data_IF_925684085494
#
_entry.id   IF_925684085494
#
_cell.length_a   1.000
_cell.length_b   1.000
_cell.length_c   1.000
_cell.angle_alpha   90.00
_cell.angle_beta   90.00
_cell.angle_gamma   90.00
#
_symmetry.space_group_name_H-M   'P 1'
#
loop_
_entity.id
_entity.type
_entity.pdbx_description
1 polymer ?
#
# COMPACT_ATOMS: atom_id res chain seq x y z
N UNK A 1 -12.48 -18.17 -0.99
CA UNK A 1 -11.42 -17.73 0.37
C UNK A 1 -12.11 -17.67 1.41
N UNK A 2 -11.20 -17.67 2.29
CA UNK A 2 -11.99 -17.42 3.48
C UNK A 2 -11.75 -15.70 3.85
N UNK A 3 -12.33 -15.15 4.50
CA UNK A 3 -12.71 -13.96 4.83
C UNK A 3 -11.49 -13.77 6.34
N UNK A 4 -10.94 -15.38 6.68
CA UNK A 4 -9.85 -15.24 7.46
C UNK A 4 -8.75 -14.48 6.90
N UNK A 5 -8.33 -14.62 5.36
CA UNK A 5 -6.79 -14.02 5.50
C UNK A 5 -6.92 -12.47 4.46
N UNK A 6 -7.88 -12.13 4.35
CA UNK A 6 -8.53 -10.92 4.20
C UNK A 6 -9.87 -10.16 5.20
N UNK A 7 -9.82 -10.04 5.81
CA UNK A 7 -11.11 -9.21 6.51
C UNK A 7 -11.37 -7.81 5.98
N UNK A 8 -11.29 -7.19 5.40
CA UNK A 8 -11.25 -6.38 4.51
C UNK A 8 -11.29 -6.41 3.02
N UNK A 9 -11.78 -7.55 2.62
CA UNK A 9 -12.21 -7.94 1.07
C UNK A 9 -13.52 -7.45 0.69
N UNK A 10 -14.29 -7.12 1.28
CA UNK A 10 -15.96 -6.70 0.84
C UNK A 10 -15.17 -4.63 0.32
N UNK A 11 -14.75 -4.20 1.68
CA UNK A 11 -14.12 -2.89 1.21
C UNK A 11 -13.31 -2.54 0.09
N UNK A 12 -12.53 -3.73 -0.07
CA UNK A 12 -11.39 -3.59 -1.06
C UNK A 12 -12.44 -3.98 -2.49
N UNK A 13 -13.12 -4.59 -2.68
CA UNK A 13 -13.87 -4.83 -4.08
C UNK A 13 -14.82 -3.70 -4.42
N UNK A 14 -14.64 -2.70 -3.45
CA UNK A 14 -15.34 -1.99 -3.76
C UNK A 14 -15.37 -1.23 -4.49
N UNK A 15 -16.14 -0.30 -5.59
CA UNK A 15 -15.82 0.47 -7.07
C UNK A 15 -15.08 2.01 -5.83
N UNK A 16 -15.64 2.35 -4.65
CA UNK A 16 -14.50 3.42 -3.95
C UNK A 16 -12.97 2.79 -4.53
N UNK A 17 -13.03 1.65 -4.27
CA UNK A 17 -11.69 1.53 -3.84
C UNK A 17 -10.45 1.66 -5.18
N UNK A 18 -11.54 1.63 -6.44
CA UNK A 18 -10.59 1.68 -7.65
C UNK A 18 -9.87 3.26 -7.62
N UNK A 19 -11.46 4.30 -7.54
CA UNK A 19 -11.30 5.67 -7.11
C UNK A 19 -10.13 6.02 -6.09
N UNK A 20 -10.05 5.06 -4.67
CA UNK A 20 -8.93 5.37 -3.72
C UNK A 20 -7.38 5.23 -4.53
N UNK A 21 -7.60 4.18 -4.94
CA UNK A 21 -5.71 3.68 -5.50
C UNK A 21 -5.02 4.38 -6.51
N UNK A 22 -6.32 5.00 -7.04
CA UNK A 22 -6.00 6.14 -8.93
C UNK A 22 -5.77 7.58 -7.40
N UNK A 23 -5.89 7.98 -6.90
CA UNK A 23 -5.83 9.13 -5.94
C UNK A 23 -5.33 8.74 -5.22
N UNK A 24 -4.58 7.78 -4.67
CA UNK A 24 -3.44 7.65 -3.65
C UNK A 24 -1.92 7.18 -4.58
N UNK A 25 -2.26 6.84 -5.95
CA UNK A 25 -0.91 6.74 -7.09
C UNK A 25 -0.60 8.09 -7.35
N UNK A 26 -1.66 9.20 -7.55
CA UNK A 26 -1.60 10.02 -7.81
C UNK A 26 -0.74 11.34 -7.12
N UNK A 27 -1.60 11.19 -5.79
CA UNK A 27 -0.56 11.92 -4.49
C UNK A 27 0.82 11.60 -3.95
N UNK A 28 0.60 10.30 -4.07
CA UNK A 28 1.90 9.69 -3.29
C UNK A 28 3.01 9.42 -4.55
N UNK A 29 2.89 8.86 -5.93
CA UNK A 29 4.47 8.97 -6.89
C UNK A 29 5.17 9.45 -7.23
N UNK A 30 5.40 11.19 -6.92
CA UNK A 30 5.90 11.90 -7.30
C UNK A 30 6.84 11.84 -6.61
N UNK A 31 6.64 11.61 -5.18
CA UNK A 31 7.70 11.65 -3.66
C UNK A 31 8.17 10.03 -3.80
N UNK A 32 7.86 9.14 -4.43
CA UNK A 32 8.04 7.51 -4.48
C UNK A 32 8.79 7.53 -5.15
N UNK A 33 8.83 7.87 -6.48
CA UNK A 33 9.34 7.21 -8.15
C UNK A 33 10.91 7.62 -8.07
N UNK A 34 10.99 8.85 -7.42
CA UNK A 34 12.62 8.81 -6.98
C UNK A 34 13.36 7.97 -6.05
N UNK A 35 12.73 7.22 -5.54
CA UNK A 35 13.58 5.94 -4.31
C UNK A 35 13.29 4.81 -5.35
N UNK A 36 12.90 5.12 -6.03
CA UNK A 36 13.15 3.62 -7.09
C UNK A 36 14.57 3.66 -8.20
N UNK A 37 14.92 4.72 -8.00
CA UNK A 37 16.50 5.03 -8.83
C UNK A 37 17.59 4.93 -8.34
N UNK A 38 17.65 4.65 -6.70
CA UNK A 38 18.48 4.20 -5.47
C UNK A 38 18.81 2.78 -5.72
N UNK A 39 18.17 1.82 -6.29
CA UNK A 39 17.66 0.84 -6.24
C UNK A 39 18.99 -0.06 -7.30
N UNK A 40 19.74 0.57 -8.01
CA UNK A 40 20.20 0.40 -8.98
C UNK A 40 20.22 -0.47 -10.14
N UNK A 41 18.36 -0.98 -9.97
CA UNK A 41 17.90 -1.89 -11.29
C UNK A 41 18.45 -1.98 -12.81
N UNK A 42 18.99 -2.78 -12.93
CA UNK A 42 19.58 -3.08 -14.42
C UNK A 42 17.91 -2.70 -15.28
N UNK A 43 18.06 -2.07 -16.75
CA UNK A 43 17.05 -2.00 -17.61
C UNK A 43 15.81 -3.27 -17.70
N UNK A 44 16.55 -4.39 -17.76
CA UNK A 44 15.85 -5.73 -18.28
C UNK A 44 15.66 -6.07 -16.71
N UNK A 45 15.26 -5.81 -16.17
CA UNK A 45 15.00 -6.67 -14.45
C UNK A 45 13.79 -7.30 -14.48
N UNK A 46 13.24 -7.74 -13.30
CA UNK A 46 12.00 -8.59 -13.42
C UNK A 46 11.45 -7.97 -12.21
N UNK A 47 10.34 -7.79 -12.20
CA UNK A 47 9.51 -6.54 -11.32
C UNK A 47 8.17 -7.22 -10.75
N UNK A 48 7.95 -7.54 -9.91
CA UNK A 48 6.59 -8.09 -9.03
C UNK A 48 5.94 -7.13 -8.09
N UNK A 49 4.75 -6.82 -8.41
CA UNK A 49 3.86 -5.58 -7.38
C UNK A 49 2.90 -6.54 -7.18
N UNK A 50 3.13 -7.01 -5.82
CA UNK A 50 1.91 -7.95 -4.88
C UNK A 50 1.37 -7.03 -3.81
N UNK A 51 0.01 -7.31 -4.32
CA UNK A 51 -1.40 -6.59 -3.68
C UNK A 51 -1.88 -5.20 -4.62
N UNK A 52 -1.20 -5.33 -6.00
CA UNK A 52 -1.01 -4.52 -7.22
C UNK A 52 -2.06 -3.45 -7.48
N UNK A 53 -3.85 -4.34 -7.09
CA UNK A 53 -5.12 -3.66 -6.93
C UNK A 53 -5.53 -3.06 -8.93
N UNK A 54 -6.05 -2.12 -9.15
CA UNK A 54 -5.79 -1.34 -10.30
C UNK A 54 -5.27 -1.76 -11.38
N UNK A 55 -3.95 -1.43 -10.57
CA UNK A 55 -2.44 -1.26 -11.39
C UNK A 55 -2.02 0.05 -12.04
N UNK A 56 -2.19 0.40 -10.82
CA UNK A 56 -1.82 2.17 -11.15
C UNK A 56 -0.28 2.35 -11.22
N UNK A 57 0.27 1.64 -9.81
CA UNK A 57 1.64 1.36 -9.74
C UNK A 57 2.50 0.37 -10.81
N UNK A 58 1.67 -0.97 -10.62
CA UNK A 58 2.34 -1.87 -11.48
C UNK A 58 2.59 -1.12 -13.73
N UNK A 59 1.48 -0.67 -14.01
CA UNK A 59 1.69 0.44 -15.18
C UNK A 59 2.63 1.43 -15.22
N UNK A 60 2.99 2.36 -14.21
CA UNK A 60 4.16 2.98 -14.03
C UNK A 60 5.41 2.86 -14.07
N UNK A 61 5.83 1.31 -13.14
CA UNK A 61 6.66 0.80 -12.96
C UNK A 61 7.35 0.24 -14.36
N UNK A 62 6.19 -0.35 -15.38
CA UNK A 62 6.81 -0.60 -16.56
C UNK A 62 6.80 0.51 -17.02
N UNK A 63 6.35 1.46 -17.09
CA UNK A 63 6.50 2.45 -18.27
C UNK A 63 8.30 3.72 -17.63
N UNK A 64 8.17 3.48 -16.32
CA UNK A 64 9.85 3.86 -15.82
C UNK A 64 11.14 3.10 -16.15
N UNK A 65 10.78 1.72 -16.08
CA UNK A 65 11.71 0.73 -16.85
C UNK A 65 11.36 0.14 -17.85
N UNK A 66 11.42 0.78 -18.96
CA UNK A 66 11.00 0.55 -20.34
C UNK A 66 11.33 -1.09 -21.15
N UNK A 67 12.46 -1.71 -20.27
CA UNK A 67 12.82 -2.92 -20.97
C UNK A 67 12.66 -4.25 -19.67
N UNK A 68 12.39 -3.56 -18.62
CA UNK A 68 11.79 -4.69 -17.41
C UNK A 68 10.48 -5.42 -18.30
N UNK A 69 10.49 -6.32 -17.39
CA UNK A 69 9.20 -7.44 -17.47
C UNK A 69 8.56 -7.57 -16.05
N UNK A 70 7.43 -6.87 -15.98
CA UNK A 70 6.94 -7.07 -14.72
C UNK A 70 5.30 -7.10 -14.95
N UNK A 71 4.89 -7.71 -13.35
CA UNK A 71 3.94 -8.76 -13.25
C UNK A 71 3.20 -7.71 -11.84
N UNK A 72 1.86 -7.74 -12.34
CA UNK A 72 1.30 -7.70 -10.91
C UNK A 72 0.54 -8.85 -10.79
N UNK A 73 0.03 -8.60 -8.83
CA UNK A 73 -0.71 -9.85 -8.25
C UNK A 73 -1.59 -9.27 -7.62
N UNK A 74 -2.91 -9.73 -7.81
CA UNK A 74 -4.15 -9.45 -6.79
C UNK A 74 -4.91 -10.81 -6.70
N UNK A 75 -5.54 -10.49 -5.45
CA UNK A 75 -5.97 -11.78 -5.09
C UNK A 75 -7.68 -11.61 -5.71
N UNK A 76 -8.23 -10.28 -6.08
CA UNK A 76 -9.58 -9.89 -6.52
C UNK A 76 -9.09 -9.91 -8.00
N UNK A 77 -10.29 -10.67 -8.51
CA UNK A 77 -10.07 -10.95 -10.23
C UNK A 77 -10.92 -9.70 -10.60
N UNK A 78 -11.65 -8.88 -10.18
CA UNK A 78 -12.17 -7.54 -11.01
C UNK A 78 -11.21 -6.45 -11.06
N UNK A 79 -10.39 -6.04 -10.12
CA UNK A 79 -8.77 -5.22 -10.49
C UNK A 79 -7.95 -5.96 -11.26
N UNK A 80 -8.08 -7.47 -10.85
CA UNK A 80 -7.09 -8.04 -12.21
C UNK A 80 -7.72 -7.58 -13.78
N UNK A 81 -8.86 -8.11 -13.84
CA UNK A 81 -9.60 -7.65 -15.42
C UNK A 81 -9.29 -6.17 -15.43
N UNK A 82 -9.72 -5.28 -14.61
CA UNK A 82 -9.77 -3.96 -15.28
C UNK A 82 -8.58 -3.39 -15.54
N UNK A 83 -7.23 -3.91 -15.04
CA UNK A 83 -5.69 -3.26 -14.81
C UNK A 83 -5.63 -4.42 -16.39
N UNK A 84 -5.73 -5.45 -16.68
CA UNK A 84 -5.43 -6.21 -17.89
C UNK A 84 -6.04 -5.43 -18.78
N UNK A 85 -7.50 -5.12 -18.99
CA UNK A 85 -7.48 -4.16 -20.24
C UNK A 85 -6.68 -2.93 -20.41
N UNK A 86 -6.99 -2.17 -19.29
CA UNK A 86 -6.47 -0.63 -19.09
C UNK A 86 -5.47 -0.64 -19.55
N UNK A 87 -3.99 -1.24 -18.93
CA UNK A 87 -2.82 -1.34 -19.35
C UNK A 87 -2.67 -2.36 -20.99
N UNK A 88 -3.18 -2.88 -21.70
CA UNK A 88 -3.00 -3.46 -22.49
C UNK A 88 -1.99 -3.43 -23.59
N UNK A 89 -1.48 -1.70 -23.74
CA UNK A 89 -0.68 -0.96 -24.44
C UNK A 89 0.48 -1.74 -24.10
N UNK A 90 1.08 -1.94 -23.32
CA UNK A 90 2.26 -2.37 -21.93
C UNK A 90 2.65 -3.89 -22.36
N UNK A 91 1.41 -4.62 -23.32
CA UNK A 91 2.07 -6.07 -23.14
C UNK A 91 3.06 -6.29 -24.30
N UNK A 92 3.94 -7.45 -24.36
CA UNK A 92 4.21 -8.19 -23.31
C UNK A 92 4.76 -8.10 -21.96
N UNK A 93 5.51 -6.71 -22.17
CA UNK A 93 6.14 -6.63 -20.84
C UNK A 93 5.53 -6.45 -19.61
N UNK A 94 4.59 -6.16 -19.76
CA UNK A 94 3.28 -5.68 -18.38
C UNK A 94 2.11 -6.94 -18.16
N UNK A 95 2.43 -8.03 -17.31
CA UNK A 95 0.69 -8.68 -17.28
C UNK A 95 0.45 -8.63 -15.65
N UNK A 96 -1.15 -9.01 -15.74
CA UNK A 96 -1.31 -9.13 -14.38
C UNK A 96 -2.34 -10.20 -14.39
N UNK A 97 -2.16 -10.84 -13.31
CA UNK A 97 -2.58 -12.48 -12.41
C UNK A 97 -2.85 -11.95 -11.32
N UNK A 98 -4.47 -12.76 -11.39
CA UNK A 98 -4.71 -13.45 -10.15
C UNK A 98 -4.08 -14.48 -8.98
N UNK A 99 -3.68 -13.77 -7.93
CA UNK A 99 -2.53 -14.67 -6.85
C UNK A 99 -3.02 -14.27 -5.46
N UNK A 100 -2.89 -15.44 -4.66
CA UNK A 100 -2.56 -15.22 -2.89
C UNK A 100 -1.38 -14.76 -2.66
N UNK A 101 -0.93 -13.16 -2.11
CA UNK A 101 0.42 -13.01 -1.73
C UNK A 101 0.87 -14.07 -0.13
N UNK A 102 0.32 -14.26 0.20
CA UNK A 102 0.61 -15.60 1.42
C UNK A 102 0.64 -16.94 0.53
N UNK A 103 0.53 -17.45 -0.66
CA UNK A 103 1.21 -18.31 -1.36
C UNK A 103 1.09 -17.89 -3.02
N UNK A 104 2.32 -17.12 -3.32
CA UNK A 104 3.04 -17.04 -4.33
C UNK A 104 3.45 -17.88 -4.97
N UNK A 105 2.73 -18.17 -6.57
CA UNK A 105 3.20 -19.25 -7.46
C UNK A 105 4.76 -19.26 -8.41
N UNK A 106 5.36 -18.26 -7.73
CA UNK A 106 6.79 -18.23 -8.51
C UNK A 106 7.50 -18.84 -7.72
N UNK A 107 8.60 -19.13 -8.47
CA UNK A 107 10.01 -20.04 -7.87
C UNK A 107 10.74 -19.04 -7.04
N UNK A 108 11.71 -19.42 -5.87
CA UNK A 108 12.13 -18.48 -5.42
C UNK A 108 13.02 -17.75 -5.95
N UNK A 109 13.63 -16.61 -5.65
CA UNK A 109 14.56 -15.43 -6.53
C UNK A 109 14.82 -15.37 -7.92
N UNK A 110 13.50 -14.90 -7.92
CA UNK A 110 12.76 -15.05 -9.34
C UNK A 110 13.35 -13.08 -9.79
N UNK A 111 12.85 -12.18 -8.75
CA UNK A 111 12.46 -11.21 -9.05
C UNK A 111 13.85 -10.12 -8.61
N UNK A 112 14.05 -8.91 -9.36
CA UNK A 112 15.52 -7.95 -9.27
C UNK A 112 14.57 -6.74 -7.79
N UNK A 113 13.22 -6.77 -8.18
CA UNK A 113 12.47 -6.04 -7.55
C UNK A 113 10.88 -6.04 -7.08
N UNK A 114 10.46 -6.34 -5.80
CA UNK A 114 9.12 -7.32 -5.15
C UNK A 114 8.85 -5.67 -4.66
N UNK A 115 7.41 -4.99 -4.98
CA UNK A 115 6.83 -3.79 -4.67
C UNK A 115 5.28 -4.71 -3.48
N UNK A 116 5.23 -4.08 -2.39
CA UNK A 116 4.22 -4.54 -1.98
C UNK A 116 3.52 -3.23 -1.55
N UNK A 117 2.56 -2.61 -1.47
CA UNK A 117 2.05 -1.18 -0.97
C UNK A 117 0.54 -1.20 -0.73
N UNK A 118 -0.16 -0.94 0.27
CA UNK A 118 -1.20 -0.88 1.07
C UNK A 118 -2.13 -1.90 1.25
N UNK A 119 -1.10 -3.13 1.23
CA UNK A 119 -1.61 -4.58 1.90
C UNK A 119 -1.59 -4.71 3.09
N UNK A 120 -0.57 -4.26 3.59
CA UNK A 120 0.29 -4.99 5.21
C UNK A 120 -0.57 -4.51 6.09
N UNK A 121 -1.34 -3.23 5.89
CA UNK A 121 -2.08 -2.99 6.78
C UNK A 121 -3.64 -3.23 7.64
N UNK A 122 -4.32 -4.27 5.76
CA UNK A 122 -5.80 -4.97 5.42
C UNK A 122 -5.40 -6.72 5.97
N UNK A 123 -4.41 -7.32 6.08
CA UNK A 123 -4.26 -8.86 6.17
C UNK A 123 -3.68 -9.10 7.59
N UNK A 124 -4.14 -9.92 8.04
CA UNK A 124 -3.57 -11.02 9.29
C UNK A 124 -1.82 -11.00 8.98
N UNK A 125 -1.34 -11.72 9.81
CA UNK A 125 -0.16 -12.05 10.00
C UNK A 125 0.59 -11.58 8.77
N UNK A 126 0.73 -10.50 8.60
CA UNK A 126 2.12 -9.44 8.05
C UNK A 126 3.46 -10.34 7.46
N UNK A 127 3.25 -10.63 8.25
CA UNK A 127 5.02 -11.45 8.37
C UNK A 127 5.18 -12.28 7.23
N UNK A 128 4.33 -13.40 7.01
CA UNK A 128 4.16 -14.29 6.43
C UNK A 128 4.11 -13.62 5.02
N UNK A 129 3.04 -12.57 4.43
CA UNK A 129 3.54 -12.29 3.02
C UNK A 129 5.02 -11.48 3.08
N UNK A 130 5.54 -10.84 4.09
CA UNK A 130 6.87 -10.45 3.67
C UNK A 130 7.62 -11.33 3.55
N UNK A 131 7.93 -12.65 4.57
CA UNK A 131 8.53 -13.70 3.86
C UNK A 131 8.35 -14.16 2.56
N UNK A 132 6.94 -14.30 1.99
CA UNK A 132 6.75 -14.80 0.77
C UNK A 132 7.48 -13.58 -0.27
N UNK A 133 7.38 -12.55 -0.12
CA UNK A 133 8.37 -11.37 -1.46
C UNK A 133 9.59 -11.60 -0.86
N UNK A 134 9.98 -11.61 0.31
CA UNK A 134 11.68 -12.27 0.56
C UNK A 134 12.09 -13.74 -0.43
N UNK A 135 11.07 -14.34 0.11
CA UNK A 135 11.42 -15.90 -0.93
C UNK A 135 11.63 -15.43 -2.29
N UNK A 136 10.67 -14.90 -3.18
CA UNK A 136 10.75 -14.47 -4.59
C UNK A 136 11.79 -13.34 -4.43
N UNK A 137 12.18 -12.37 -4.11
CA UNK A 137 13.33 -11.68 -4.64
C UNK A 137 14.61 -12.68 -4.71
N UNK A 138 15.14 -11.93 -5.79
CA UNK A 138 16.60 -12.56 -5.99
C UNK A 138 17.80 -12.22 -4.29
N UNK A 139 18.97 -12.85 -4.52
CA UNK A 139 19.81 -12.19 -3.76
C UNK A 139 20.26 -11.01 -4.53
N UNK A 140 20.83 -10.36 -3.36
CA UNK A 140 20.88 -8.79 -3.97
C UNK A 140 20.07 -7.82 -4.48
N UNK A 141 18.84 -8.20 -4.94
CA UNK A 141 17.44 -7.85 -5.30
C UNK A 141 16.72 -7.16 -3.93
N UNK A 142 15.97 -6.47 -4.42
CA UNK A 142 15.38 -4.94 -3.34
C UNK A 142 13.71 -5.01 -2.93
N UNK A 143 13.54 -5.01 -2.05
CA UNK A 143 11.79 -5.28 -1.33
C UNK A 143 11.75 -3.94 -1.20
N UNK A 144 10.29 -3.55 -1.88
CA UNK A 144 9.63 -1.83 -1.85
C UNK A 144 8.57 -2.11 -0.73
N UNK A 145 8.47 -1.53 0.22
CA UNK A 145 6.90 -1.71 0.94
C UNK A 145 6.51 -0.45 1.68
N UNK A 146 5.26 -0.01 1.03
CA UNK A 146 4.71 0.99 1.57
C UNK A 146 3.58 0.52 2.41
N UNK A 147 3.50 0.84 3.75
CA UNK A 147 2.75 0.35 4.93
C UNK A 147 2.06 1.39 5.56
N UNK A 148 0.80 1.62 5.30
CA UNK A 148 -0.11 2.83 6.18
C UNK A 148 0.30 2.50 8.08
N UNK A 149 -0.04 3.91 8.37
CA UNK A 149 -0.32 3.91 9.72
C UNK A 149 -0.75 4.84 10.26
N UNK A 150 -2.46 4.48 10.54
CA UNK A 150 -3.51 5.62 10.81
C UNK A 150 -3.05 6.14 11.93
N UNK A 151 -2.24 6.16 12.96
CA UNK A 151 -1.51 7.23 13.84
C UNK A 151 -0.75 8.30 12.91
N UNK A 152 -0.60 8.60 12.28
CA UNK A 152 0.12 9.50 11.17
C UNK A 152 -0.26 10.23 9.97
N UNK A 153 -2.16 10.38 10.53
CA UNK A 153 -3.01 11.34 9.71
C UNK A 153 -2.97 12.42 10.82
N UNK A 154 -2.56 13.34 10.68
CA UNK A 154 -3.05 15.15 11.38
C UNK A 154 -3.61 15.88 11.25
N UNK A 155 -4.62 15.99 11.23
CA UNK A 155 -5.52 17.35 11.10
C UNK A 155 -6.25 18.24 11.59
N UNK A 156 -6.67 19.20 11.48
CA UNK A 156 -6.84 20.42 12.59
C UNK A 156 -8.17 20.28 13.10
N UNK A 157 -7.76 19.94 14.46
CA UNK A 157 -9.54 19.91 15.39
C UNK A 157 -10.30 21.39 15.19
N UNK A 158 -11.23 21.37 15.25
CA UNK A 158 -12.33 22.08 15.17
C UNK A 158 -13.23 21.77 16.24
N UNK A 159 -14.89 22.08 15.81
CA UNK A 159 -16.09 21.37 16.76
C UNK A 159 -15.57 20.10 17.55
N UNK A 160 -15.38 19.11 16.28
CA UNK A 160 -15.01 18.07 16.29
C UNK A 160 -13.48 17.54 15.82
N UNK A 161 -13.24 16.91 17.55
CA UNK A 161 -11.89 15.89 17.06
C UNK A 161 -11.98 15.01 16.17
N UNK A 162 -10.97 14.99 15.21
CA UNK A 162 -10.71 14.44 13.91
C UNK A 162 -10.07 13.14 14.23
N UNK A 163 -8.81 13.02 15.56
CA UNK A 163 -8.15 11.94 15.79
C UNK A 163 -8.92 10.79 16.71
N UNK A 164 -10.56 11.08 16.74
CA UNK A 164 -11.10 9.95 16.80
C UNK A 164 -11.48 9.24 16.06
N UNK A 165 -11.48 9.38 14.84
CA UNK A 165 -11.54 8.55 13.81
C UNK A 165 -10.25 7.44 13.51
N UNK A 166 -9.74 8.22 13.16
CA UNK A 166 -8.15 7.21 13.71
C UNK A 166 -8.30 6.11 14.47
N UNK A 167 -8.11 6.69 15.91
CA UNK A 167 -7.54 5.76 16.71
C UNK A 167 -8.81 4.87 17.30
N UNK A 168 -10.39 5.70 17.70
CA UNK A 168 -11.45 4.86 18.09
C UNK A 168 -12.37 3.96 16.41
N UNK A 169 -11.98 4.50 15.17
CA UNK A 169 -12.70 3.84 13.97
C UNK A 169 -11.32 3.10 13.54
N UNK A 170 -10.68 3.48 12.73
CA UNK A 170 -9.70 2.81 11.91
C UNK A 170 -8.51 1.97 12.94
N UNK A 171 -7.81 2.48 13.75
CA UNK A 171 -7.08 1.16 14.30
C UNK A 171 -8.10 0.23 15.54
N UNK A 172 -8.81 0.52 15.74
CA UNK A 172 -10.07 0.18 16.93
C UNK A 172 -10.57 -1.17 15.55
N UNK A 173 -10.79 -0.81 14.84
CA UNK A 173 -11.51 -1.81 13.15
C UNK A 173 -10.45 -2.68 12.83
N UNK A 174 -9.20 -2.38 13.06
CA UNK A 174 -7.97 -3.07 12.25
C UNK A 174 -7.95 -4.00 13.53
N UNK A 175 -7.58 -3.67 14.98
CA UNK A 175 -8.04 -4.69 15.47
C UNK A 175 -9.03 -5.63 15.91
N UNK A 176 -10.11 -5.30 15.93
CA UNK A 176 -11.40 -6.43 15.95
C UNK A 176 -11.70 -7.00 15.11
N UNK A 177 -10.70 -6.84 13.43
CA UNK A 177 -10.96 -7.65 12.22
C UNK A 177 -9.73 -8.55 12.42
N UNK A 178 -8.31 -8.46 13.29
CA UNK A 178 -6.94 -9.00 13.52
C UNK A 178 -6.54 -8.39 12.70
N UNK A 179 -6.28 -6.99 12.13
CA UNK A 179 -5.20 -6.52 11.59
C UNK A 179 -4.52 -5.35 12.08
N UNK A 180 -3.49 -4.70 11.79
CA UNK A 180 -2.77 -3.97 12.20
C UNK A 180 -2.58 -2.63 11.27
N UNK A 181 -3.35 -1.84 11.63
CA UNK A 181 -3.84 -0.78 10.85
C UNK A 181 -2.68 0.70 11.07
N UNK A 182 -1.48 0.19 12.36
CA UNK A 182 -0.51 0.97 12.44
C UNK A 182 0.71 -0.06 11.86
N UNK A 183 0.95 -0.58 11.35
CA UNK A 183 1.96 -1.60 10.76
C UNK A 183 3.05 -0.47 10.16
N UNK A 184 2.65 0.39 9.78
CA UNK A 184 4.02 1.17 8.78
C UNK A 184 5.11 1.22 10.14
N UNK A 185 4.73 1.90 11.41
CA UNK A 185 5.64 1.93 12.47
C UNK A 185 6.75 0.66 13.02
N UNK A 186 5.77 -0.62 12.13
CA UNK A 186 6.69 -2.16 12.69
C UNK A 186 7.45 -2.18 11.24
N UNK A 187 7.08 -2.17 10.43
CA UNK A 187 7.82 -2.80 9.28
C UNK A 187 9.10 -2.66 8.89
N UNK A 188 9.59 -1.68 9.45
CA UNK A 188 11.27 -1.86 9.44
C UNK A 188 11.71 -2.85 10.45
N UNK A 189 11.28 -3.07 11.13
CA UNK A 189 11.51 -3.68 12.58
C UNK A 189 11.15 -5.25 12.13
N UNK A 190 9.96 -5.61 10.84
CA UNK A 190 9.52 -6.66 10.36
C UNK A 190 10.52 -7.50 9.44
N UNK A 191 11.32 -6.20 8.35
CA UNK A 191 12.21 -6.59 7.64
C UNK A 191 13.81 -6.80 8.15
N UNK A 192 13.71 -5.73 8.84
CA UNK A 192 15.13 -6.17 9.92
C UNK A 192 15.48 -7.41 10.22
N UNK A 193 14.29 -8.00 11.05
CA UNK A 193 14.37 -9.57 11.26
C UNK A 193 14.31 -10.64 10.65
N UNK A 194 13.71 -10.34 8.99
CA UNK A 194 13.82 -10.95 7.76
C UNK A 194 14.99 -11.30 7.53
N UNK A 195 16.27 -10.43 8.05
CA UNK A 195 17.26 -10.81 7.61
C UNK A 195 17.79 -9.43 6.45
N UNK A 196 16.99 -8.49 6.00
CA UNK A 196 17.29 -8.08 4.80
C UNK A 196 18.18 -6.85 5.23
N UNK A 197 19.20 -6.33 4.63
CA UNK A 197 20.06 -5.16 4.59
C UNK A 197 19.78 -4.27 3.94
N UNK A 198 20.78 -2.78 4.02
CA UNK A 198 20.38 -1.49 3.52
C UNK A 198 19.24 -0.80 3.65
N UNK A 199 18.95 -1.28 4.98
CA UNK A 199 17.43 -0.80 5.33
C UNK A 199 17.38 0.41 5.29
N UNK A 200 16.11 0.77 4.45
CA UNK A 200 15.70 2.60 4.65
C UNK A 200 14.30 2.82 5.06
N UNK A 201 14.74 3.55 5.82
CA UNK A 201 12.62 4.32 5.73
C UNK A 201 12.72 5.83 5.20
N UNK A 202 11.86 6.08 4.22
CA UNK A 202 11.38 6.98 3.06
C UNK A 202 10.01 7.37 4.11
N UNK A 203 9.71 8.93 4.51
CA UNK A 203 8.22 9.28 4.52
C UNK A 203 7.90 10.03 3.04
N UNK A 204 6.33 9.48 2.26
CA UNK A 204 6.41 10.61 1.62
C UNK A 204 5.16 11.38 2.29
N UNK A 205 4.84 12.41 2.26
CA UNK A 205 3.84 13.56 2.81
C UNK A 205 2.79 13.22 1.93
N UNK A 206 1.96 13.44 2.01
CA UNK A 206 0.26 14.17 1.30
C UNK A 206 -0.35 14.74 2.49
N UNK A 207 0.05 16.26 1.50
CA UNK A 207 -0.81 16.94 2.83
C UNK A 207 -0.99 18.44 1.97
N UNK A 208 -1.71 19.88 2.19
CA UNK A 208 -2.21 20.31 1.75
C UNK A 208 -2.04 21.33 0.72
N UNK A 209 -0.15 21.64 0.82
CA UNK A 209 0.53 22.34 0.41
C UNK A 209 1.63 21.46 -0.56
N UNK A 210 1.83 20.22 -0.58
CA UNK A 210 2.21 19.29 -1.96
C UNK A 210 1.23 18.76 -2.55
N UNK A 211 0.24 18.15 -2.46
CA UNK A 211 -0.89 17.95 -3.34
C UNK A 211 -1.90 18.30 -3.40
N UNK A 212 -2.79 18.40 -4.60
CA UNK A 212 -3.54 19.31 -4.45
C UNK A 212 -4.68 19.08 -3.53
N UNK A 213 -5.30 19.51 -3.30
CA UNK A 213 -6.59 19.49 -1.95
C UNK A 213 -7.74 18.75 -2.56
N UNK A 214 -7.96 18.86 -3.86
CA UNK A 214 -9.38 17.80 -4.13
C UNK A 214 -8.73 16.48 -4.34
N UNK A 215 -7.23 16.22 -4.63
CA UNK A 215 -6.74 15.22 -4.72
C UNK A 215 -6.89 14.28 -3.27
N UNK A 216 -6.40 14.78 -2.73
CA UNK A 216 -6.07 14.37 -0.65
C UNK A 216 -7.35 14.06 -0.44
N UNK A 217 -8.60 15.28 -0.66
CA UNK A 217 -9.69 15.01 -0.32
C UNK A 217 -10.72 13.46 -1.19
N UNK A 218 -10.16 13.48 -2.15
CA UNK A 218 -10.98 12.40 -2.90
C UNK A 218 -10.47 11.10 -1.86
N UNK A 219 -9.28 10.85 -1.55
CA UNK A 219 -8.75 9.92 -1.18
C UNK A 219 -9.47 9.46 0.52
N UNK A 220 -9.78 10.52 1.34
CA UNK A 220 -10.79 10.36 2.38
C UNK A 220 -12.47 10.61 2.34
N UNK A 221 -12.24 10.87 0.59
CA UNK A 221 -14.06 10.23 0.50
C UNK A 221 -14.37 8.97 -0.15
N UNK A 222 -13.35 8.44 -0.63
CA UNK A 222 -12.84 6.85 -1.12
C UNK A 222 -12.95 6.16 -0.17
N UNK A 223 -12.56 6.38 1.16
CA UNK A 223 -12.10 6.18 2.52
C UNK A 223 -13.64 5.82 3.12
N UNK A 224 -14.17 7.00 3.32
CA UNK A 224 -15.45 7.27 3.94
C UNK A 224 -16.25 6.21 3.33
N UNK A 225 -16.57 6.02 2.09
CA UNK A 225 -17.79 5.23 1.18
C UNK A 225 -17.47 4.16 1.20
N UNK A 226 -16.07 3.25 1.61
CA UNK A 226 -15.73 2.07 1.75
C UNK A 226 -15.70 1.73 2.88
N UNK A 227 -15.72 2.39 3.85
CA UNK A 227 -15.89 1.82 5.42
C UNK A 227 -16.22 2.33 6.38
N UNK A 228 -17.32 3.18 6.12
CA UNK A 228 -18.16 3.81 7.42
C UNK A 228 -18.94 3.09 8.20
N UNK A 229 -19.62 2.21 7.41
CA UNK A 229 -20.98 0.71 7.47
C UNK A 229 -19.60 -0.15 8.68
N UNK A 230 -18.75 -0.69 7.79
CA UNK A 230 -17.50 -1.60 8.50
C UNK A 230 -17.47 -0.94 9.90
N UNK A 231 -17.13 0.68 9.86
CA UNK A 231 -16.57 1.16 11.19
C UNK A 231 -17.31 1.07 12.46
N UNK A 232 -19.01 1.36 11.65
CA UNK A 232 -19.93 1.03 12.97
C UNK A 232 -20.49 0.03 13.24
N UNK A 233 -20.59 -1.16 12.05
CA UNK A 233 -20.68 -2.57 12.78
C UNK A 233 -19.69 -3.49 13.88
N UNK A 234 -18.30 -2.55 13.30
CA UNK A 234 -17.49 -3.49 14.41
C UNK A 234 -16.23 -2.60 15.60
N UNK A 235 -16.77 -0.93 15.59
CA UNK A 235 -15.80 -0.09 16.55
C UNK A 235 -17.37 0.23 17.42
N UNK A 236 -16.99 1.20 18.52
CA UNK A 236 -17.64 1.81 19.12
C UNK A 236 -18.33 3.30 18.55
N UNK A 237 -17.39 3.74 17.52
CA UNK A 237 -18.54 4.61 16.65
C UNK A 237 -19.36 4.16 16.09
N UNK A 238 -20.55 5.09 16.24
CA UNK A 238 -21.51 4.89 15.28
C UNK A 238 -21.51 5.14 13.74
N UNK A 239 -21.64 4.35 12.63
CA UNK A 239 -21.95 4.75 11.11
C UNK A 239 -22.13 6.37 10.53
N UNK A 240 -22.56 6.74 11.26
CA UNK A 240 -23.51 8.35 11.32
C UNK A 240 -22.53 9.40 12.03
N UNK A 241 -21.77 9.11 12.86
CA UNK A 241 -20.68 9.61 13.78
C UNK A 241 -19.56 9.73 12.79
N UNK A 242 -18.92 8.60 12.33
CA UNK A 242 -17.94 8.11 11.32
C UNK A 242 -18.23 8.85 10.10
N UNK A 243 -19.39 8.73 9.41
CA UNK A 243 -19.40 10.06 8.03
C UNK A 243 -18.80 11.23 8.47
N UNK A 244 -19.75 12.35 9.78
CA UNK A 244 -19.77 12.91 10.07
C UNK A 244 -17.84 13.47 10.23
N UNK A 245 -17.37 12.45 11.03
CA UNK A 245 -15.70 12.77 10.98
C UNK A 245 -15.13 12.58 10.07
N UNK A 246 -15.57 11.77 9.21
CA UNK A 246 -15.28 12.06 7.62
C UNK A 246 -15.42 13.08 6.82
N UNK A 247 -16.62 13.74 6.72
CA UNK A 247 -16.89 14.87 6.40
C UNK A 247 -16.23 15.99 7.00
N UNK A 248 -16.26 16.58 8.32
CA UNK A 248 -15.50 17.25 9.30
C UNK A 248 -13.54 17.19 8.26
N UNK A 249 -13.02 15.90 8.62
CA UNK A 249 -11.86 16.16 7.63
C UNK A 249 -11.71 16.35 6.29
N UNK A 250 -12.31 16.09 5.50
CA UNK A 250 -12.61 16.52 3.97
C UNK A 250 -12.56 17.98 3.65
N UNK A 251 -13.38 18.74 4.57
CA UNK A 251 -13.87 20.09 4.53
C UNK A 251 -13.04 20.91 5.18
N UNK A 252 -12.06 20.45 6.34
CA UNK A 252 -10.76 20.69 6.60
C UNK A 252 -9.94 20.38 5.44
N UNK A 253 -9.91 19.40 5.03
CA UNK A 253 -8.82 19.58 3.57
C UNK A 253 -9.02 20.47 2.79
N UNK A 254 -10.28 20.72 2.05
CA UNK A 254 -10.35 21.65 1.58
C UNK A 254 -10.75 23.11 1.66
N UNK A 255 -10.76 23.51 2.98
CA UNK A 255 -10.74 24.88 3.66
C UNK A 255 -8.78 25.12 3.01
N UNK A 256 -8.47 26.63 2.24
CA UNK A 256 -7.47 26.78 1.96
C UNK A 256 -6.51 27.32 3.19
N UNK A 257 -7.66 27.30 4.73
CA UNK A 257 -7.29 28.39 5.58
C UNK A 257 -6.40 26.91 6.62
N UNK A 258 -6.58 25.65 6.42
CA UNK A 258 -6.00 24.50 7.52
C UNK A 258 -4.83 24.00 6.67
N UNK A 259 -4.31 23.25 7.51
CA UNK A 259 -3.44 22.11 7.24
C UNK A 259 -3.47 21.18 8.02
N UNK A 260 -3.60 20.22 6.52
CA UNK A 260 -3.87 18.82 7.02
C UNK A 260 -2.72 17.79 5.97
N UNK A 261 -1.98 16.69 7.06
CA UNK A 261 -1.05 16.02 6.43
C UNK A 261 -1.33 14.48 6.74
N UNK A 262 -1.11 13.88 5.47
CA UNK A 262 -0.63 12.24 5.80
C UNK A 262 0.58 11.87 5.53
N UNK A 263 1.34 11.07 6.33
CA UNK A 263 2.68 10.85 6.42
C UNK A 263 2.52 9.17 5.88
N UNK A 264 3.50 8.95 5.17
CA UNK A 264 3.44 7.21 4.55
C UNK A 264 4.54 6.61 4.69
N UNK A 265 4.74 5.73 5.44
CA UNK A 265 6.10 5.44 5.38
C UNK A 265 6.79 4.54 4.64
N UNK A 266 7.52 4.08 3.80
CA UNK A 266 7.38 3.32 2.88
C UNK A 266 9.14 2.78 3.53
N UNK A 267 9.41 1.38 3.57
CA UNK A 267 10.63 0.65 4.28
C UNK A 267 10.75 0.07 2.52
N UNK A 268 12.41 -0.19 2.44
CA UNK A 268 13.03 -0.52 1.37
C UNK A 268 14.03 -1.13 1.80
N UNK A 269 14.56 -2.64 1.46
CA UNK A 269 15.83 -3.34 2.43
C UNK A 269 16.33 -4.31 0.78
N UNK A 270 17.65 -4.58 0.93
CA UNK A 270 18.24 -5.50 -0.22
C UNK A 270 17.70 -6.59 0.80
N UNK A 271 17.89 -8.08 -0.05
CA UNK A 271 18.36 -9.56 0.38
C UNK A 271 19.52 -9.44 0.22
N UNK A 272 20.32 -10.08 1.26
CA UNK A 272 21.54 -10.31 1.20
C UNK A 272 21.77 -11.20 0.44
N UNK A 273 23.08 -10.78 -0.58
CA UNK A 273 23.70 -12.01 -1.18
C UNK A 273 24.32 -13.31 -0.18
N UNK A 274 24.17 -14.64 -0.88
CA UNK A 274 24.83 -15.39 -0.29
C UNK A 274 26.27 -15.34 0.14
N UNK A 275 26.69 -15.90 1.33
CA UNK A 275 28.06 -15.93 1.87
C UNK A 275 28.70 -16.92 1.01
N UNK A 276 30.13 -16.03 0.34
CA UNK A 276 30.87 -16.80 -0.53
C UNK A 276 31.59 -17.91 0.17
N UNK A 277 31.86 -19.29 -0.21
CA UNK A 277 32.22 -20.80 0.03
C UNK A 277 33.50 -20.19 0.89
N UNK A 278 34.12 -19.13 0.49
CA UNK A 278 35.98 -18.48 0.95
C UNK A 278 35.44 -17.97 2.18
N UNK A 279 35.03 -17.70 2.63
CA UNK A 279 34.31 -16.86 4.07
C UNK A 279 34.29 -17.94 5.10
N UNK A 280 34.61 -18.99 4.97
CA UNK A 280 34.45 -19.88 6.13
C UNK A 280 35.80 -20.57 6.81
#
# INVERSE_FOLDING_TARGET
MSADRNPHVEQMADESMIRTLAAQASAIWPQEEPLFARYGLKPDCHIADIGCGSGEITSRLALMYARADVIGIDILASPIAYATRRYAFLRPRLHFEQGDAFELRFAAQQFDLVVCRHLTQSIPEPEKVLGELLRICKPGGWLHVLSEDYGMLQMMAREIDPDRLWHEGAVAFGRNTGVDARIGRRTWSLLNALGLVDLRVDYVTVDTLRVPRETFAAILEAWRDGYVDAIGANTPIPASEARALFDCIIASIRNPHDYAVWQVPIVSGRKPLPLRKDDQ
#
